data_IF_674815042000
#
_entry.id   IF_674815042000
#
_cell.length_a   1.000
_cell.length_b   1.000
_cell.length_c   1.000
_cell.angle_alpha   90.00
_cell.angle_beta   90.00
_cell.angle_gamma   90.00
#
_symmetry.space_group_name_H-M   'P 1'
#
loop_
_entity.id
_entity.type
_entity.pdbx_description
1 polymer ?
#
# COMPACT_ATOMS: atom_id res chain seq x y z
N UNK A 1 -3.63 67.25 34.07
CA UNK A 1 -2.45 67.38 34.77
C UNK A 1 -1.20 67.21 34.37
N UNK A 2 0.63 68.05 34.41
CA UNK A 2 1.47 68.04 33.37
C UNK A 2 2.56 67.23 33.60
N UNK A 3 2.89 66.83 32.44
CA UNK A 3 4.04 67.41 31.94
C UNK A 3 5.66 66.70 32.74
N UNK A 4 6.94 67.63 32.20
CA UNK A 4 7.52 66.03 31.15
C UNK A 4 9.28 65.99 30.98
N UNK A 5 9.82 65.58 30.18
CA UNK A 5 11.23 65.17 30.11
C UNK A 5 11.99 64.43 29.13
N UNK A 6 12.33 64.19 28.03
CA UNK A 6 13.77 64.60 27.36
C UNK A 6 14.73 63.58 27.97
N UNK A 7 15.85 63.14 27.38
CA UNK A 7 15.94 62.45 25.41
C UNK A 7 17.10 61.86 25.77
N UNK A 8 17.94 61.44 24.78
CA UNK A 8 17.70 61.49 23.06
C UNK A 8 18.48 60.32 22.29
N UNK A 9 19.10 60.75 21.18
CA UNK A 9 19.72 59.86 20.31
C UNK A 9 20.95 60.52 19.71
N UNK A 10 21.45 60.21 18.38
CA UNK A 10 21.64 59.74 16.92
C UNK A 10 22.46 58.75 16.41
N UNK A 11 21.68 57.53 15.51
CA UNK A 11 21.97 57.92 14.28
C UNK A 11 24.06 57.37 13.55
N UNK A 12 24.29 56.63 13.04
CA UNK A 12 23.82 56.43 11.82
C UNK A 12 24.49 55.55 10.40
N UNK A 13 23.88 54.96 9.49
CA UNK A 13 24.01 54.85 8.25
C UNK A 13 25.34 53.86 7.37
N UNK A 14 25.35 52.76 7.05
CA UNK A 14 24.84 52.27 5.94
C UNK A 14 26.31 52.42 4.92
N UNK A 15 26.73 51.38 4.48
CA UNK A 15 27.16 50.78 2.73
C UNK A 15 27.86 49.47 2.50
N UNK A 16 27.62 48.60 1.73
CA UNK A 16 27.14 48.89 0.30
C UNK A 16 28.03 48.45 -0.67
N UNK A 17 29.12 47.47 -1.29
CA UNK A 17 29.04 47.17 -2.83
C UNK A 17 29.90 45.52 -2.47
N UNK A 18 29.74 44.80 -3.63
CA UNK A 18 30.59 44.03 -4.24
C UNK A 18 31.46 44.17 -5.24
N UNK A 19 32.27 43.73 -6.19
CA UNK A 19 32.49 42.49 -6.36
C UNK A 19 33.68 41.71 -6.58
N UNK A 20 33.73 40.27 -6.63
CA UNK A 20 34.50 39.48 -7.43
C UNK A 20 36.17 39.27 -7.77
N UNK A 21 36.91 38.36 -8.04
CA UNK A 21 38.43 37.93 -8.17
C UNK A 21 39.27 36.74 -8.56
N UNK A 22 39.14 35.86 -9.68
CA UNK A 22 39.29 34.97 -9.90
C UNK A 22 40.90 34.67 -8.93
N UNK A 23 40.80 33.21 -9.36
CA UNK A 23 42.14 32.32 -10.10
C UNK A 23 43.62 32.38 -8.85
N UNK A 24 44.14 31.13 -8.62
CA UNK A 24 45.09 30.80 -9.55
C UNK A 24 45.45 29.29 -8.71
N UNK A 25 46.36 28.50 -9.60
CA UNK A 25 46.67 27.11 -9.35
C UNK A 25 47.93 26.64 -10.47
N UNK A 26 49.02 26.01 -9.81
CA UNK A 26 49.27 24.87 -9.77
C UNK A 26 50.38 24.42 -8.50
N UNK A 27 50.51 22.85 -8.60
CA UNK A 27 50.12 21.76 -9.10
C UNK A 27 50.95 20.55 -9.80
N UNK A 28 51.10 19.02 -9.42
CA UNK A 28 51.61 18.03 -10.02
C UNK A 28 50.99 16.93 -9.60
N UNK A 29 51.11 16.02 -10.77
CA UNK A 29 51.04 14.60 -11.24
C UNK A 29 51.19 13.53 -10.38
N UNK A 30 50.51 12.40 -10.20
CA UNK A 30 51.13 11.35 -10.31
C UNK A 30 49.81 10.14 -10.52
N UNK A 31 49.90 9.29 -11.04
CA UNK A 31 48.78 8.12 -11.65
C UNK A 31 49.15 7.05 -11.97
N UNK A 32 48.23 5.70 -12.02
CA UNK A 32 47.40 5.16 -11.33
C UNK A 32 47.41 3.65 -10.39
N UNK A 33 46.68 3.55 -10.02
CA UNK A 33 46.47 2.09 -9.44
C UNK A 33 45.10 1.43 -9.53
N UNK A 34 44.72 0.47 -10.25
CA UNK A 34 43.18 0.21 -10.48
C UNK A 34 42.67 -0.34 -9.00
N UNK A 35 41.59 0.38 -8.84
CA UNK A 35 40.46 0.01 -7.97
C UNK A 35 39.25 0.11 -8.51
N UNK A 36 38.28 -0.55 -8.40
CA UNK A 36 37.08 -0.84 -9.10
C UNK A 36 35.78 0.03 -7.90
N UNK A 37 35.86 1.25 -9.06
CA UNK A 37 34.97 2.42 -7.77
C UNK A 37 33.08 1.41 -7.76
N UNK A 38 33.03 1.17 -6.52
CA UNK A 38 31.24 0.65 -6.33
C UNK A 38 31.17 2.55 -6.13
N UNK A 39 30.23 2.80 -7.09
CA UNK A 39 29.85 4.46 -7.15
C UNK A 39 28.77 4.40 -5.59
N UNK A 40 29.46 5.70 -5.47
CA UNK A 40 28.59 6.18 -3.92
C UNK A 40 27.21 5.72 -3.64
N UNK A 41 26.34 5.65 -2.55
CA UNK A 41 24.96 5.41 -2.46
C UNK A 41 24.59 6.70 -3.58
N UNK A 42 23.82 6.18 -4.39
CA UNK A 42 22.87 7.30 -5.13
C UNK A 42 21.66 7.56 -3.99
N UNK A 43 21.93 8.76 -3.45
CA UNK A 43 20.87 9.24 -2.55
C UNK A 43 19.55 9.45 -3.78
N UNK A 44 18.53 8.86 -3.76
CA UNK A 44 17.34 9.19 -4.45
C UNK A 44 16.64 10.18 -4.04
N UNK A 45 16.99 10.93 -3.70
CA UNK A 45 16.53 12.57 -3.36
C UNK A 45 16.49 13.33 -4.67
N UNK A 46 15.18 12.90 -5.60
CA UNK A 46 15.26 13.49 -6.66
C UNK A 46 13.80 13.65 -7.31
N UNK A 47 12.70 13.52 -6.23
CA UNK A 47 11.36 14.05 -6.54
C UNK A 47 11.41 15.96 -6.53
N UNK A 48 11.44 16.47 -7.51
CA UNK A 48 11.37 18.11 -7.34
C UNK A 48 9.93 18.34 -7.53
N UNK A 49 9.55 18.58 -6.32
CA UNK A 49 7.73 18.68 -5.89
C UNK A 49 6.69 19.17 -6.85
N UNK A 50 5.97 18.28 -7.73
CA UNK A 50 4.75 18.67 -8.28
C UNK A 50 3.61 17.55 -7.20
N UNK A 51 3.39 17.53 -6.16
CA UNK A 51 2.47 16.85 -5.23
C UNK A 51 1.27 17.80 -5.86
N UNK A 52 0.97 18.88 -6.26
CA UNK A 52 -0.13 19.73 -6.19
C UNK A 52 -0.39 19.95 -7.58
N UNK A 53 0.39 19.17 -8.84
CA UNK A 53 0.29 20.00 -10.33
C UNK A 53 -0.38 18.71 -11.03
N UNK A 54 -1.18 19.00 -11.61
CA UNK A 54 -2.06 17.95 -12.43
C UNK A 54 -1.13 17.74 -13.92
N UNK A 55 -1.15 16.36 -14.39
CA UNK A 55 -0.46 16.28 -15.22
C UNK A 55 -1.27 16.29 -16.65
N UNK A 56 -2.67 16.06 -16.75
CA UNK A 56 -3.52 16.38 -17.90
C UNK A 56 -3.09 18.15 -18.33
N UNK A 57 -3.41 18.95 -17.44
CA UNK A 57 -3.88 20.67 -17.55
C UNK A 57 -2.26 21.43 -17.13
N UNK A 58 -1.55 21.14 -16.45
CA UNK A 58 -0.47 21.53 -16.31
C UNK A 58 -0.47 22.77 -14.76
N UNK A 59 -1.95 23.05 -14.70
CA UNK A 59 -2.72 23.53 -13.43
C UNK A 59 -1.69 22.95 -11.77
N UNK A 60 -0.56 24.20 -11.26
CA UNK A 60 -0.71 23.69 -9.86
C UNK A 60 -2.01 23.87 -9.13
N UNK A 61 -2.05 23.91 -7.78
CA UNK A 61 -2.90 23.86 -7.05
C UNK A 61 -2.39 24.00 -5.54
N UNK A 62 -3.04 24.49 -4.46
CA UNK A 62 -2.44 24.99 -3.39
C UNK A 62 -1.92 23.87 -2.45
N UNK A 63 -2.68 22.74 -2.38
CA UNK A 63 -2.59 21.78 -1.55
C UNK A 63 -3.14 20.45 -2.56
N UNK A 64 -2.87 19.02 -2.03
CA UNK A 64 -2.84 17.96 -2.44
C UNK A 64 -4.77 17.69 -2.49
N UNK A 65 -5.12 18.14 -1.59
CA UNK A 65 -6.61 18.15 -1.31
C UNK A 65 -7.53 18.75 -2.47
N UNK A 66 -6.74 19.94 -2.74
CA UNK A 66 -7.27 20.95 -3.77
C UNK A 66 -7.03 19.80 -5.40
N UNK A 67 -5.95 19.50 -5.58
CA UNK A 67 -6.08 18.49 -6.57
C UNK A 67 -6.84 17.10 -6.82
N UNK A 68 -6.94 16.65 -5.72
CA UNK A 68 -7.33 15.04 -5.66
C UNK A 68 -8.83 15.50 -5.83
N UNK A 69 -9.50 16.90 -5.47
CA UNK A 69 -10.77 17.45 -5.69
C UNK A 69 -10.97 17.98 -7.29
N UNK A 70 -9.84 18.57 -7.75
CA UNK A 70 -9.72 18.73 -9.56
C UNK A 70 -10.32 17.51 -10.07
N UNK A 71 -9.34 16.53 -9.99
CA UNK A 71 -8.71 15.47 -10.99
C UNK A 71 -10.62 14.60 -10.78
N UNK A 72 -11.33 14.48 -9.61
CA UNK A 72 -12.31 13.74 -9.94
C UNK A 72 -13.44 15.05 -10.17
N UNK A 73 -13.91 15.96 -10.03
CA UNK A 73 -14.44 17.22 -10.12
C UNK A 73 -14.69 17.15 -11.56
N UNK A 74 -13.43 17.83 -12.03
CA UNK A 74 -13.73 18.14 -13.48
C UNK A 74 -13.54 17.56 -14.39
N UNK A 75 -13.99 17.69 -15.50
CA UNK A 75 -13.66 16.86 -16.83
C UNK A 75 -12.60 17.66 -17.88
N UNK A 76 -11.07 16.31 -18.39
CA UNK A 76 -9.90 16.42 -18.92
C UNK A 76 -9.95 16.13 -20.52
N UNK A 77 -11.48 15.15 -20.48
CA UNK A 77 -11.90 14.59 -21.82
C UNK A 77 -12.60 15.84 -22.45
N UNK A 78 -12.91 15.45 -23.78
CA UNK A 78 -13.36 15.72 -24.98
C UNK A 78 -15.10 15.88 -24.50
N UNK A 79 -15.39 17.27 -25.22
CA UNK A 79 -14.94 18.13 -26.01
C UNK A 79 -14.35 19.38 -25.19
N UNK A 80 -14.06 19.15 -23.58
CA UNK A 80 -13.31 20.35 -23.19
C UNK A 80 -11.62 20.32 -23.28
N UNK A 81 -11.56 21.42 -23.37
CA UNK A 81 -10.14 21.45 -24.21
C UNK A 81 -8.89 22.18 -22.91
N UNK A 82 -7.81 22.61 -22.66
CA UNK A 82 -6.81 22.98 -21.77
C UNK A 82 -7.10 24.23 -21.66
N UNK A 83 -8.44 25.12 -21.66
CA UNK A 83 -9.05 26.24 -21.44
C UNK A 83 -10.25 25.92 -20.27
N UNK A 84 -10.78 25.27 -20.93
CA UNK A 84 -12.48 25.36 -20.52
C UNK A 84 -12.65 23.62 -20.05
N UNK A 85 -13.20 23.42 -18.84
CA UNK A 85 -13.90 22.15 -17.96
C UNK A 85 -14.83 22.05 -17.44
N UNK A 86 -15.88 21.19 -17.73
CA UNK A 86 -16.48 21.00 -17.43
C UNK A 86 -16.58 20.50 -15.79
N UNK A 87 -17.59 21.11 -14.59
CA UNK A 87 -17.44 20.09 -13.34
C UNK A 87 -18.87 18.79 -13.54
N UNK A 88 -17.94 17.77 -13.22
CA UNK A 88 -18.90 16.70 -13.34
C UNK A 88 -20.03 16.74 -11.96
N UNK A 89 -20.18 17.77 -11.08
CA UNK A 89 -21.02 17.00 -9.92
C UNK A 89 -22.44 18.53 -10.64
N UNK A 90 -21.84 19.52 -10.99
CA UNK A 90 -22.88 21.25 -11.18
C UNK A 90 -23.59 21.21 -12.36
N UNK A 91 -22.61 20.38 -13.77
CA UNK A 91 -22.52 20.67 -15.25
C UNK A 91 -21.97 21.94 -15.83
N UNK A 92 -22.04 22.99 -15.17
CA UNK A 92 -21.57 24.35 -15.37
C UNK A 92 -20.20 23.67 -16.03
N UNK A 93 -19.89 24.90 -17.14
CA UNK A 93 -18.11 25.01 -17.49
C UNK A 93 -17.41 25.83 -16.55
N UNK A 94 -16.76 25.64 -16.54
CA UNK A 94 -15.44 26.63 -15.69
C UNK A 94 -13.80 26.64 -16.24
N UNK A 95 -13.28 28.14 -16.47
CA UNK A 95 -12.29 27.92 -17.06
C UNK A 95 -10.89 27.27 -15.96
N UNK A 96 -9.90 26.64 -16.66
CA UNK A 96 -8.80 25.88 -15.84
C UNK A 96 -8.29 26.67 -14.87
N UNK A 97 -7.91 28.24 -15.16
CA UNK A 97 -7.66 29.38 -14.26
C UNK A 97 -8.62 29.38 -12.64
N UNK A 98 -9.72 28.97 -13.12
CA UNK A 98 -10.95 29.37 -11.89
C UNK A 98 -11.50 27.98 -11.30
N UNK A 99 -11.10 26.81 -11.34
CA UNK A 99 -11.62 25.73 -11.22
C UNK A 99 -10.82 25.21 -9.50
N UNK A 100 -10.41 25.42 -8.96
CA UNK A 100 -10.08 26.00 -7.61
C UNK A 100 -10.90 26.61 -6.68
N UNK A 101 -11.22 27.78 -7.14
CA UNK A 101 -12.09 28.27 -6.79
C UNK A 101 -13.62 28.29 -7.17
N UNK A 102 -13.83 27.63 -7.84
CA UNK A 102 -15.14 27.29 -8.40
C UNK A 102 -15.95 26.20 -7.17
N UNK A 103 -17.18 26.52 -6.49
CA UNK A 103 -17.90 25.86 -5.50
C UNK A 103 -17.88 24.29 -5.33
N UNK A 104 -17.45 23.73 -6.17
CA UNK A 104 -17.78 22.24 -5.75
C UNK A 104 -16.53 21.97 -5.58
N UNK A 105 -14.90 22.30 -5.84
CA UNK A 105 -14.01 21.88 -6.13
C UNK A 105 -13.48 22.03 -4.58
N UNK A 106 -14.05 23.58 -4.31
CA UNK A 106 -13.64 24.04 -2.75
C UNK A 106 -14.68 23.62 -1.59
N UNK A 107 -15.50 22.89 -1.50
CA UNK A 107 -16.25 21.93 -0.80
C UNK A 107 -15.72 20.55 -0.79
N UNK A 108 -15.29 20.26 -2.04
CA UNK A 108 -14.64 18.34 -2.09
C UNK A 108 -13.75 18.60 -1.42
N UNK A 109 -12.66 19.74 -1.55
CA UNK A 109 -11.13 19.92 -1.12
C UNK A 109 -11.30 20.03 0.39
N UNK A 110 -12.33 20.50 0.90
CA UNK A 110 -12.63 20.87 2.38
C UNK A 110 -12.95 19.58 2.79
N UNK A 111 -13.86 18.86 2.30
CA UNK A 111 -13.92 17.35 2.88
C UNK A 111 -12.72 16.90 3.01
N UNK A 112 -11.80 16.69 1.70
CA UNK A 112 -10.34 15.92 1.85
C UNK A 112 -9.85 16.57 2.68
N UNK A 113 -9.26 17.56 2.91
CA UNK A 113 -8.29 18.30 4.11
C UNK A 113 -8.92 17.59 5.53
N UNK A 114 -10.34 17.97 5.42
CA UNK A 114 -10.70 17.33 6.91
C UNK A 114 -10.92 15.49 7.34
N UNK A 115 -10.88 14.65 6.17
CA UNK A 115 -10.87 13.66 6.43
C UNK A 115 -9.27 12.97 6.48
N UNK A 116 -8.43 13.92 5.73
CA UNK A 116 -6.83 13.26 5.77
C UNK A 116 -6.31 14.50 7.09
N UNK A 117 -6.68 14.81 7.82
CA UNK A 117 -5.58 15.71 8.86
C UNK A 117 -5.66 15.38 9.99
N UNK A 118 -4.39 15.15 10.45
CA UNK A 118 -3.89 14.94 12.20
C UNK A 118 -5.04 14.79 12.92
N UNK A 119 -6.41 15.82 13.26
CA UNK A 119 -7.15 15.19 13.98
C UNK A 119 -8.53 14.46 13.70
N UNK A 120 -8.02 13.86 12.67
CA UNK A 120 -9.10 12.71 11.81
C UNK A 120 -7.65 11.50 12.44
N UNK A 121 -6.63 11.62 12.04
CA UNK A 121 -6.08 10.40 12.29
C UNK A 121 -5.01 10.56 13.03
N UNK A 122 -5.82 10.52 14.36
CA UNK A 122 -5.26 10.65 15.47
C UNK A 122 -4.15 9.27 15.88
N UNK A 123 -4.83 8.18 15.47
CA UNK A 123 -4.02 6.84 15.80
C UNK A 123 -3.54 6.36 14.77
N UNK A 124 -3.46 7.22 13.72
CA UNK A 124 -2.17 6.45 13.07
C UNK A 124 -3.19 5.89 11.17
N UNK A 125 -2.60 5.80 10.35
CA UNK A 125 -2.92 5.71 8.77
C UNK A 125 -3.71 4.14 9.27
N UNK A 126 -4.80 3.96 8.45
CA UNK A 126 -5.52 2.99 8.67
C UNK A 126 -5.17 1.90 7.24
N UNK A 127 -3.81 2.14 7.15
CA UNK A 127 -3.10 0.84 6.61
C UNK A 127 -2.03 0.51 6.53
N UNK A 128 -2.05 0.22 8.03
CA UNK A 128 -0.97 -0.15 8.74
C UNK A 128 -1.10 -0.87 9.79
N UNK A 129 -0.91 -2.37 9.60
CA UNK A 129 -0.88 -3.36 10.74
C UNK A 129 -0.32 -3.30 12.35
N UNK A 130 -1.07 -3.32 13.27
CA UNK A 130 -0.62 -3.11 14.62
C UNK A 130 -0.39 -4.11 15.47
N UNK A 131 -0.27 -5.43 14.47
CA UNK A 131 -0.13 -6.95 15.39
C UNK A 131 1.61 -7.19 14.64
N UNK A 132 1.68 -6.58 12.97
CA UNK A 132 2.94 -6.51 12.29
C UNK A 132 3.49 -5.63 12.47
N UNK A 133 4.01 -5.04 13.73
CA UNK A 133 5.00 -3.97 13.58
C UNK A 133 4.79 -2.91 12.95
N UNK A 134 3.96 -2.19 13.10
CA UNK A 134 3.60 -1.19 11.91
C UNK A 134 3.50 -1.29 10.53
N UNK A 135 3.39 -2.64 9.79
CA UNK A 135 3.53 -2.70 8.19
C UNK A 135 2.50 -2.70 7.84
N UNK A 136 3.02 -1.71 6.47
CA UNK A 136 2.40 -1.39 5.58
C UNK A 136 1.68 -1.69 4.59
N UNK A 137 0.32 -1.74 4.85
CA UNK A 137 -0.58 -2.35 3.58
C UNK A 137 -0.83 -1.42 2.54
N UNK A 138 -0.96 -1.72 1.32
CA UNK A 138 -1.14 -0.59 0.01
C UNK A 138 -2.86 -0.19 0.00
N UNK A 139 -3.65 -0.78 1.00
CA UNK A 139 -4.94 0.05 1.32
C UNK A 139 -5.43 -0.24 2.93
N UNK A 140 -6.16 0.16 2.79
CA UNK A 140 -7.23 -0.25 4.12
C UNK A 140 -8.12 -1.27 4.01
N UNK A 141 -8.34 -2.09 2.47
CA UNK A 141 -8.63 -3.70 2.18
C UNK A 141 -7.69 -4.23 2.14
N UNK A 142 -6.48 -4.01 1.91
CA UNK A 142 -5.21 -4.88 2.13
C UNK A 142 -4.85 -5.40 3.55
N UNK A 143 -5.15 -3.94 4.22
CA UNK A 143 -4.79 -4.11 6.15
C UNK A 143 -6.10 -4.93 6.27
N UNK A 144 -7.40 -5.36 6.12
CA UNK A 144 -8.44 -5.92 6.65
C UNK A 144 -8.46 -7.13 6.11
N UNK A 145 -8.04 -7.73 5.03
CA UNK A 145 -7.31 -8.86 4.38
C UNK A 145 -6.23 -9.78 4.94
N UNK A 146 -5.07 -8.50 5.19
CA UNK A 146 -4.06 -8.80 6.09
C UNK A 146 -4.44 -9.25 7.45
N UNK A 147 -5.49 -8.45 8.13
CA UNK A 147 -5.80 -8.90 9.10
C UNK A 147 -6.51 -10.49 9.21
N UNK A 148 -7.39 -10.73 8.52
CA UNK A 148 -8.14 -11.95 8.17
C UNK A 148 -7.50 -12.90 7.90
N UNK A 149 -6.33 -12.47 7.52
CA UNK A 149 -5.37 -14.02 6.59
C UNK A 149 -4.21 -14.80 7.80
N UNK A 150 -3.47 -13.43 8.54
CA UNK A 150 -2.59 -13.34 9.63
C UNK A 150 -3.02 -13.82 10.99
N UNK A 151 -4.18 -12.92 11.26
CA UNK A 151 -4.31 -12.28 12.81
C UNK A 151 -5.88 -13.31 12.95
N UNK A 152 -6.58 -13.52 11.85
CA UNK A 152 -7.75 -14.32 12.32
C UNK A 152 -7.75 -14.98 13.71
N UNK A 153 -8.79 -14.85 14.82
CA UNK A 153 -8.78 -15.85 15.63
C UNK A 153 -8.95 -16.93 15.67
N UNK A 154 -8.50 -18.31 16.54
CA UNK A 154 -8.50 -19.14 16.19
C UNK A 154 -7.64 -19.94 14.42
N UNK A 155 -6.91 -19.31 14.09
CA UNK A 155 -6.18 -19.69 12.50
C UNK A 155 -5.65 -20.87 12.86
N UNK A 156 -5.58 -21.72 11.78
CA UNK A 156 -4.87 -22.89 11.74
C UNK A 156 -3.22 -22.37 11.64
N UNK A 157 -2.28 -22.62 12.71
CA UNK A 157 -1.03 -22.36 12.31
C UNK A 157 -0.80 -22.97 10.93
N UNK A 158 0.26 -22.33 10.31
CA UNK A 158 0.37 -22.33 9.02
C UNK A 158 -0.10 -22.98 7.43
N UNK A 159 -1.29 -22.09 7.97
CA UNK A 159 -2.56 -21.88 6.81
C UNK A 159 -2.63 -20.67 7.10
N UNK A 160 -3.05 -20.09 5.72
CA UNK A 160 -3.82 -18.68 5.42
C UNK A 160 -5.42 -18.77 6.25
N UNK A 161 -5.10 -17.85 6.74
CA UNK A 161 -6.67 -17.53 7.91
C UNK A 161 -7.88 -17.64 7.05
N UNK A 162 -8.30 -16.74 5.84
CA UNK A 162 -9.23 -16.78 4.76
C UNK A 162 -9.56 -18.46 4.29
N UNK A 163 -8.40 -19.07 3.83
CA UNK A 163 -8.67 -20.21 2.91
C UNK A 163 -7.82 -21.37 2.98
N UNK A 164 -7.65 -22.46 2.55
CA UNK A 164 -6.85 -23.67 2.42
C UNK A 164 -5.75 -23.83 2.42
N UNK A 165 -5.12 -22.65 1.96
CA UNK A 165 -3.61 -22.28 1.52
C UNK A 165 -2.75 -22.43 2.48
N UNK A 166 -1.36 -23.04 2.19
CA UNK A 166 -0.84 -23.34 3.37
C UNK A 166 1.13 -22.82 2.71
N UNK A 167 1.39 -22.61 4.20
CA UNK A 167 2.72 -21.64 4.42
C UNK A 167 3.70 -22.36 5.46
N UNK A 168 5.14 -22.48 4.87
CA UNK A 168 6.01 -22.34 6.37
C UNK A 168 6.15 -21.05 7.21
N UNK A 169 5.58 -21.52 8.66
CA UNK A 169 5.25 -20.55 9.56
C UNK A 169 6.41 -20.39 10.28
N UNK A 170 7.05 -19.19 10.55
CA UNK A 170 8.49 -19.57 11.10
C UNK A 170 8.52 -19.42 12.76
N UNK A 171 9.59 -19.77 12.86
CA UNK A 171 9.76 -20.33 14.78
C UNK A 171 9.15 -19.01 15.64
N UNK A 172 8.85 -19.58 16.94
CA UNK A 172 8.11 -18.43 17.68
C UNK A 172 9.62 -17.36 17.98
N UNK A 173 9.40 -16.80 18.34
CA UNK A 173 11.02 -16.07 18.56
C UNK A 173 11.44 -16.04 20.41
N UNK A 174 12.51 -16.46 20.60
CA UNK A 174 12.56 -16.82 21.85
C UNK A 174 12.27 -15.79 22.80
N UNK A 175 12.02 -16.44 24.51
CA UNK A 175 11.73 -15.49 25.51
C UNK A 175 12.72 -15.12 25.93
N UNK A 176 12.43 -13.44 26.22
CA UNK A 176 12.93 -12.45 26.52
C UNK A 176 13.97 -13.29 27.47
N UNK A 177 15.33 -12.30 27.57
CA UNK A 177 16.16 -12.76 28.51
C UNK A 177 16.28 -11.91 29.62
N UNK A 178 15.54 -12.46 30.35
CA UNK A 178 15.70 -11.84 32.16
C UNK A 178 15.92 -12.86 33.20
N UNK A 179 17.00 -12.90 33.46
CA UNK A 179 16.74 -13.87 35.18
C UNK A 179 16.03 -14.41 35.60
N UNK A 180 15.78 -15.79 36.31
CA UNK A 180 14.84 -16.55 36.69
C UNK A 180 14.77 -15.45 38.01
N UNK A 181 13.45 -15.52 38.79
CA UNK A 181 13.08 -15.15 40.39
C UNK A 181 13.70 -16.04 41.21
N UNK A 182 14.27 -15.38 42.12
CA UNK A 182 14.42 -16.70 42.75
C UNK A 182 13.86 -17.03 43.86
N UNK A 183 13.60 -18.00 44.48
CA UNK A 183 12.84 -18.95 45.38
C UNK A 183 11.71 -18.57 46.28
N UNK A 184 12.62 -18.11 47.02
CA UNK A 184 12.04 -16.96 48.23
C UNK A 184 12.37 -15.33 47.95
N UNK A 185 11.51 -14.86 46.70
CA UNK A 185 11.60 -13.63 46.82
C UNK A 185 9.94 -12.89 47.36
N UNK A 186 10.49 -11.32 47.83
CA UNK A 186 9.42 -10.95 48.01
C UNK A 186 8.52 -10.77 47.23
N UNK A 187 7.31 -10.28 47.40
CA UNK A 187 6.27 -9.88 46.48
C UNK A 187 6.94 -8.29 45.98
N UNK A 188 7.80 -7.35 46.06
CA UNK A 188 8.28 -6.11 45.48
C UNK A 188 9.39 -6.85 44.65
N UNK A 189 10.15 -8.14 44.38
CA UNK A 189 10.91 -8.25 44.06
C UNK A 189 9.74 -8.72 42.49
N UNK A 190 8.59 -9.70 43.17
CA UNK A 190 7.97 -10.17 42.42
C UNK A 190 7.63 -9.84 41.25
N UNK A 191 6.89 -8.09 41.61
CA UNK A 191 6.68 -6.84 41.02
C UNK A 191 7.83 -6.31 40.09
N UNK A 192 8.94 -6.38 40.79
CA UNK A 192 9.96 -5.70 39.69
C UNK A 192 10.43 -6.58 38.68
N UNK A 193 10.52 -7.58 39.05
CA UNK A 193 10.74 -8.86 37.56
C UNK A 193 9.55 -8.85 36.68
N UNK A 194 8.26 -8.81 37.32
CA UNK A 194 7.34 -9.01 36.11
C UNK A 194 7.24 -7.34 35.38
N UNK A 195 7.71 -6.67 35.85
CA UNK A 195 7.70 -5.32 35.46
C UNK A 195 9.28 -5.41 34.19
N UNK A 196 10.18 -5.57 34.86
CA UNK A 196 10.99 -5.95 33.73
C UNK A 196 10.87 -6.98 32.68
N UNK A 197 10.17 -8.11 32.71
CA UNK A 197 9.81 -9.10 32.04
C UNK A 197 8.67 -8.26 31.11
N UNK A 198 8.08 -7.15 31.65
CA UNK A 198 7.21 -6.65 31.01
C UNK A 198 7.74 -5.89 29.68
N UNK A 199 8.87 -5.12 30.41
CA UNK A 199 9.78 -3.88 29.75
C UNK A 199 10.57 -4.86 28.52
N UNK A 200 11.42 -6.27 29.01
CA UNK A 200 12.27 -6.78 27.78
C UNK A 200 11.25 -7.21 27.02
N UNK A 201 9.94 -7.75 27.36
CA UNK A 201 9.00 -8.40 25.93
C UNK A 201 8.55 -7.08 25.12
N UNK A 202 8.51 -6.05 25.45
CA UNK A 202 7.73 -5.14 24.77
C UNK A 202 9.17 -3.98 24.09
N UNK A 203 10.08 -4.60 24.40
CA UNK A 203 11.38 -4.20 23.86
C UNK A 203 11.91 -4.93 22.63
N UNK A 204 11.66 -6.81 23.27
CA UNK A 204 11.61 -7.72 21.90
C UNK A 204 10.79 -7.63 20.88
N UNK A 205 9.44 -6.94 21.47
CA UNK A 205 8.65 -6.95 20.00
C UNK A 205 8.83 -5.35 18.96
N UNK A 206 9.89 -5.00 19.74
CA UNK A 206 9.81 -3.47 18.55
C UNK A 206 11.34 -3.58 18.26
N UNK A 207 12.08 -5.00 17.79
CA UNK A 207 13.30 -5.45 17.51
C UNK A 207 12.73 -6.11 15.86
N UNK A 208 13.52 -5.71 15.06
CA UNK A 208 13.34 -5.80 13.39
C UNK A 208 13.65 -7.95 14.18
N UNK A 209 12.48 -8.94 12.66
CA UNK A 209 12.80 -10.19 13.31
C UNK A 209 14.47 -10.96 12.08
N UNK A 210 15.30 -11.33 13.07
CA UNK A 210 16.60 -11.25 12.46
C UNK A 210 16.60 -12.52 11.51
N UNK A 211 15.38 -13.17 11.82
CA UNK A 211 15.33 -14.41 10.29
C UNK A 211 14.35 -14.36 9.38
N UNK A 212 14.96 -14.35 7.98
CA UNK A 212 14.34 -14.02 7.02
C UNK A 212 12.80 -15.03 7.22
N UNK A 213 11.74 -14.55 6.57
CA UNK A 213 10.35 -15.80 6.91
C UNK A 213 9.86 -15.80 5.33
N UNK A 214 10.31 -16.60 4.70
CA UNK A 214 10.18 -17.26 3.19
C UNK A 214 8.54 -17.41 3.35
N UNK A 215 7.96 -18.49 3.96
CA UNK A 215 6.39 -18.87 4.52
C UNK A 215 5.60 -17.49 4.29
N UNK A 216 5.84 -16.45 5.34
CA UNK A 216 4.97 -15.01 5.47
C UNK A 216 5.49 -14.67 4.06
N UNK A 217 6.03 -14.07 3.88
CA UNK A 217 6.01 -13.54 1.81
C UNK A 217 5.05 -14.45 0.94
N UNK A 218 5.49 -15.86 1.27
CA UNK A 218 4.11 -16.63 0.39
C UNK A 218 3.04 -16.59 0.58
N UNK A 219 2.43 -16.29 2.07
CA UNK A 219 0.92 -16.12 2.40
C UNK A 219 0.90 -14.46 2.00
N UNK A 220 1.78 -13.43 2.14
CA UNK A 220 1.45 -12.11 1.72
C UNK A 220 1.46 -11.85 -0.17
N UNK A 221 1.73 -13.06 -0.31
CA UNK A 221 1.88 -13.14 -1.86
C UNK A 221 0.79 -13.51 -2.09
N UNK A 222 0.25 -14.50 -1.89
CA UNK A 222 -1.33 -15.32 -2.23
C UNK A 222 -2.34 -14.63 -1.47
N UNK A 223 -2.83 -14.07 -0.37
CA UNK A 223 -3.53 -12.35 0.12
C UNK A 223 -3.80 -11.55 -0.85
N UNK A 224 -2.73 -10.87 -1.02
CA UNK A 224 -3.01 -9.94 -2.32
C UNK A 224 -3.00 -10.31 -3.66
N UNK A 225 -3.27 -11.47 -4.30
CA UNK A 225 -3.35 -12.09 -5.48
C UNK A 225 -4.83 -13.29 -5.49
N UNK A 226 -5.16 -13.59 -4.27
CA UNK A 226 -6.47 -14.43 -4.34
C UNK A 226 -7.66 -13.74 -3.50
N UNK A 227 -7.13 -13.35 -2.64
CA UNK A 227 -8.18 -12.06 -1.78
C UNK A 227 -8.58 -10.26 -1.82
N UNK A 228 -7.36 -9.81 -1.75
CA UNK A 228 -7.42 -8.42 -1.92
C UNK A 228 -7.87 -7.66 -3.28
N UNK A 229 -8.01 -8.64 -4.55
CA UNK A 229 -8.81 -8.16 -5.36
C UNK A 229 -10.21 -8.10 -5.42
N UNK A 230 -10.71 -9.39 -4.78
CA UNK A 230 -12.17 -9.19 -5.02
C UNK A 230 -12.39 -8.76 -3.83
N UNK A 231 -12.02 -7.74 -2.58
CA UNK A 231 -12.37 -7.36 -1.89
C UNK A 231 -12.68 -5.97 -2.31
N UNK A 232 -11.32 -5.56 -3.11
CA UNK A 232 -11.19 -4.02 -3.99
C UNK A 232 -11.90 -3.98 -4.82
N UNK A 233 -12.78 -4.68 -5.41
CA UNK A 233 -13.61 -4.75 -6.12
C UNK A 233 -14.91 -4.82 -5.47
N UNK A 234 -15.17 -5.64 -4.47
CA UNK A 234 -16.14 -4.96 -3.23
C UNK A 234 -16.69 -4.03 -2.71
N UNK A 235 -15.41 -3.43 -2.15
CA UNK A 235 -15.01 -1.69 -1.23
C UNK A 235 -15.14 -0.91 -2.71
N UNK A 236 -14.95 -1.23 -4.44
CA UNK A 236 -15.26 -0.22 -5.01
C UNK A 236 -16.15 0.47 -5.22
N UNK A 237 -17.31 -1.19 -5.47
CA UNK A 237 -18.96 -0.84 -5.76
C UNK A 237 -18.92 -0.07 -4.86
N UNK A 238 -18.98 -0.48 -3.53
CA UNK A 238 -20.13 0.31 -2.54
C UNK A 238 -19.59 1.75 -2.14
N UNK A 239 -18.51 1.99 -2.39
CA UNK A 239 -17.70 3.09 -2.31
C UNK A 239 -18.90 4.38 -2.86
N UNK A 240 -19.43 3.76 -4.23
CA UNK A 240 -20.48 4.63 -5.56
C UNK A 240 -21.39 4.98 -4.84
N UNK A 241 -22.15 4.13 -3.59
CA UNK A 241 -23.54 3.71 -3.05
C UNK A 241 -23.56 4.99 -1.69
N UNK A 242 -22.31 3.72 -1.10
CA UNK A 242 -22.13 4.69 0.48
C UNK A 242 -21.09 5.52 0.82
N UNK A 243 -21.53 6.33 1.30
CA UNK A 243 -20.53 7.69 1.40
C UNK A 243 -19.67 7.14 2.80
N UNK A 244 -20.14 6.82 3.86
CA UNK A 244 -19.14 6.53 4.93
C UNK A 244 -17.99 5.75 4.87
N UNK A 245 -18.14 4.63 3.90
CA UNK A 245 -16.73 4.33 3.61
C UNK A 245 -15.75 5.47 2.94
N UNK A 246 -16.03 6.51 2.54
CA UNK A 246 -14.77 7.38 2.48
C UNK A 246 -13.82 8.47 3.55
N UNK A 247 -14.59 7.73 5.15
CA UNK A 247 -13.83 7.87 6.07
C UNK A 247 -12.85 7.16 6.45
N UNK A 248 -11.55 7.30 7.27
CA UNK A 248 -10.40 6.50 7.01
C UNK A 248 -10.59 5.15 7.77
N UNK A 249 -11.36 5.03 8.80
CA UNK A 249 -11.35 3.90 9.51
C UNK A 249 -12.99 3.47 9.17
N UNK A 250 -13.39 3.71 8.27
CA UNK A 250 -14.23 3.07 7.56
C UNK A 250 -14.23 1.21 7.48
N UNK A 251 -14.70 0.24 7.76
CA UNK A 251 -15.04 -1.15 7.70
C UNK A 251 -14.96 -1.37 5.95
N UNK A 252 -13.84 -2.08 5.37
CA UNK A 252 -14.14 -2.17 3.76
C UNK A 252 -15.42 -3.74 3.81
N UNK A 253 -15.60 -4.03 4.54
CA UNK A 253 -16.12 -5.13 4.46
C UNK A 253 -17.77 -4.83 4.60
N UNK A 254 -17.63 -4.15 5.83
CA UNK A 254 -19.67 -4.25 6.26
C UNK A 254 -19.78 -2.13 5.80
N UNK A 255 -18.80 -1.32 5.72
CA UNK A 255 -19.22 0.29 5.56
C UNK A 255 -19.13 0.82 7.38
N UNK A 256 -19.40 0.02 8.47
CA UNK A 256 -19.22 0.64 10.12
C UNK A 256 -18.32 1.31 9.73
N UNK A 257 -18.06 2.50 10.39
CA UNK A 257 -17.13 3.81 10.46
C UNK A 257 -16.82 3.93 11.91
N UNK A 258 -15.15 3.03 12.18
CA UNK A 258 -14.70 3.13 13.33
C UNK A 258 -14.00 4.77 13.50
N UNK A 259 -13.60 5.36 14.93
CA UNK A 259 -12.92 6.33 15.20
C UNK A 259 -11.47 5.97 15.16
N UNK A 260 -11.07 5.00 15.20
CA UNK A 260 -9.34 4.50 15.47
C UNK A 260 -8.78 3.88 14.54
N UNK A 261 -7.67 3.78 13.80
CA UNK A 261 -6.86 2.23 13.46
C UNK A 261 -7.35 1.21 14.80
N UNK A 262 -7.05 1.19 15.87
CA UNK A 262 -7.52 0.47 16.70
C UNK A 262 -9.38 -0.11 16.91
N UNK A 263 -9.91 0.68 16.35
CA UNK A 263 -11.21 0.24 16.56
C UNK A 263 -11.20 -0.85 15.13
N UNK A 264 -10.83 -0.45 13.28
CA UNK A 264 -10.74 -1.40 12.75
C UNK A 264 -10.58 -1.99 12.63
N UNK A 265 -9.36 -2.52 13.08
CA UNK A 265 -8.50 -3.41 13.71
C UNK A 265 -9.62 -4.66 14.59
N UNK A 266 -9.97 -4.44 15.88
CA UNK A 266 -10.44 -4.73 16.75
C UNK A 266 -11.96 -5.35 15.27
N UNK A 267 -12.83 -4.92 14.85
CA UNK A 267 -13.92 -4.84 14.23
C UNK A 267 -14.09 -5.72 13.17
N UNK A 268 -12.91 -5.61 12.77
CA UNK A 268 -12.12 -6.66 11.52
C UNK A 268 -12.06 -8.18 12.28
N UNK A 269 -11.53 -8.01 13.24
CA UNK A 269 -10.74 -9.33 13.91
C UNK A 269 -12.16 -9.77 14.96
N UNK A 270 -12.94 -9.59 14.94
CA UNK A 270 -14.15 -9.66 15.79
C UNK A 270 -15.49 -9.73 14.96
N UNK A 271 -16.08 -9.20 13.89
CA UNK A 271 -17.02 -8.99 13.62
C UNK A 271 -17.17 -9.75 12.03
N UNK A 272 -15.65 -9.94 11.64
CA UNK A 272 -15.55 -10.53 10.38
C UNK A 272 -14.62 -12.32 10.69
N UNK A 273 -13.98 -12.47 11.54
CA UNK A 273 -12.95 -13.48 12.12
C UNK A 273 -13.65 -14.63 12.28
N UNK A 274 -14.88 -14.97 12.65
CA UNK A 274 -15.22 -16.13 12.70
C UNK A 274 -14.96 -17.46 11.56
N UNK A 275 -15.00 -18.63 11.64
CA UNK A 275 -14.76 -19.35 10.67
C UNK A 275 -15.68 -19.94 10.05
N UNK A 276 -17.19 -19.79 10.35
CA UNK A 276 -18.39 -19.76 9.73
C UNK A 276 -18.89 -18.63 9.55
N UNK A 277 -20.19 -18.45 8.60
CA UNK A 277 -21.12 -17.41 8.34
C UNK A 277 -22.30 -17.21 9.19
N UNK A 278 -22.79 -18.40 9.62
CA UNK A 278 -23.61 -18.46 10.75
C UNK A 278 -23.25 -18.06 12.04
N UNK A 279 -21.94 -18.16 12.40
CA UNK A 279 -21.96 -16.94 13.32
C UNK A 279 -21.37 -15.70 13.50
N UNK A 280 -21.17 -15.01 12.22
CA UNK A 280 -21.13 -13.65 11.17
C UNK A 280 -22.58 -12.94 11.85
N UNK A 281 -23.71 -13.93 11.09
CA UNK A 281 -24.89 -13.95 11.38
C UNK A 281 -25.46 -13.49 12.74
N UNK A 282 -25.49 -14.58 13.56
CA UNK A 282 -25.82 -14.42 14.73
C UNK A 282 -24.72 -13.79 15.69
N UNK A 283 -23.96 -12.97 15.30
CA UNK A 283 -23.42 -11.51 15.94
C UNK A 283 -22.25 -12.30 16.92
N UNK A 284 -22.10 -13.16 16.57
CA UNK A 284 -20.56 -13.93 17.90
C UNK A 284 -19.57 -13.16 17.46
N UNK A 285 -18.75 -12.71 18.88
CA UNK A 285 -17.35 -11.92 18.45
C UNK A 285 -16.62 -13.35 18.50
N UNK A 286 -15.64 -13.20 17.62
CA UNK A 286 -14.50 -14.10 16.95
C UNK A 286 -13.63 -14.40 17.79
N UNK A 287 -13.15 -13.33 18.86
CA UNK A 287 -11.98 -13.67 19.96
C UNK A 287 -12.64 -14.24 21.17
N UNK A 288 -14.10 -14.10 21.14
CA UNK A 288 -14.20 -14.68 22.92
C UNK A 288 -15.77 -15.23 22.90
N UNK A 289 -16.09 -15.71 21.54
CA UNK A 289 -17.39 -16.43 21.52
C UNK A 289 -19.11 -15.74 22.33
N UNK A 290 -18.68 -14.09 22.47
CA UNK A 290 -19.78 -13.36 23.13
C UNK A 290 -20.94 -12.68 22.26
N UNK A 291 -21.77 -13.56 22.03
CA UNK A 291 -23.22 -13.16 20.91
C UNK A 291 -23.71 -11.84 21.55
N UNK A 292 -24.01 -10.85 20.52
CA UNK A 292 -24.91 -9.57 20.73
C UNK A 292 -26.02 -9.91 19.46
N UNK A 293 -27.11 -9.31 20.32
CA UNK A 293 -28.27 -9.01 19.60
C UNK A 293 -28.48 -8.34 18.11
N UNK A 294 -27.12 -7.85 17.58
CA UNK A 294 -27.30 -6.95 16.73
C UNK A 294 -25.77 -6.67 16.43
N UNK A 295 -25.33 -5.92 15.56
CA UNK A 295 -24.50 -5.30 14.81
C UNK A 295 -24.14 -4.30 15.90
N UNK A 296 -24.84 -3.48 15.96
CA UNK A 296 -24.57 -1.99 17.27
C UNK A 296 -24.38 -2.57 18.60
N UNK A 297 -24.72 -3.71 19.04
CA UNK A 297 -24.83 -4.78 20.12
C UNK A 297 -22.50 -5.64 20.07
N UNK A 298 -22.49 -6.22 18.95
CA UNK A 298 -21.18 -6.49 18.87
C UNK A 298 -20.20 -5.49 18.50
N UNK A 299 -20.50 -3.99 18.01
CA UNK A 299 -19.65 -3.00 18.01
C UNK A 299 -19.46 -2.11 19.12
N UNK A 300 -20.10 -2.42 20.01
CA UNK A 300 -20.25 -1.57 21.09
C UNK A 300 -19.00 -2.59 22.42
N UNK A 301 -19.70 -3.91 22.22
CA UNK A 301 -18.84 -5.07 22.49
C UNK A 301 -17.48 -4.99 22.05
N UNK A 302 -17.35 -4.87 20.79
CA UNK A 302 -15.79 -4.89 20.45
C UNK A 302 -15.04 -3.48 21.03
N UNK A 303 -15.39 -2.62 21.23
CA UNK A 303 -15.03 -0.94 21.49
C UNK A 303 -14.78 -1.31 23.20
N UNK A 304 -15.45 -1.45 23.78
CA UNK A 304 -15.51 -1.76 25.19
C UNK A 304 -14.21 -2.87 25.38
N UNK A 305 -14.46 -4.13 24.95
CA UNK A 305 -13.48 -5.25 25.80
C UNK A 305 -12.01 -4.97 24.74
N UNK A 306 -12.51 -5.16 23.48
CA UNK A 306 -11.06 -5.19 22.15
C UNK A 306 -10.44 -4.30 21.88
N UNK A 307 -10.67 -3.01 22.05
CA UNK A 307 -9.59 -2.07 21.86
C UNK A 307 -8.50 -2.20 22.46
N UNK A 308 -8.90 -2.12 24.00
CA UNK A 308 -7.56 -1.81 24.45
C UNK A 308 -6.45 -2.12 24.38
N UNK A 309 -6.51 -3.65 24.33
CA UNK A 309 -4.76 -4.17 23.93
C UNK A 309 -4.13 -3.87 22.42
N UNK A 310 -5.23 -3.55 21.36
CA UNK A 310 -4.72 -2.85 20.02
C UNK A 310 -4.19 -1.40 20.54
N UNK A 311 -4.88 -0.90 21.35
CA UNK A 311 -4.47 0.36 21.66
C UNK A 311 -2.79 0.47 22.26
N UNK A 312 -2.81 -0.67 23.34
CA UNK A 312 -1.46 -0.68 23.92
C UNK A 312 -0.22 -0.99 22.97
N UNK A 313 -0.37 -1.90 22.05
CA UNK A 313 0.91 -2.04 20.90
C UNK A 313 0.64 -0.69 19.99
N UNK A 314 -0.13 -0.18 19.86
CA UNK A 314 0.17 1.24 18.84
C UNK A 314 0.48 1.92 19.88
N UNK A 315 0.55 2.28 20.57
CA UNK A 315 0.93 3.44 21.89
C UNK A 315 2.43 2.81 21.59
N UNK A 316 2.98 1.52 22.08
CA UNK A 316 4.06 1.21 22.13
C UNK A 316 4.59 1.49 20.60
N UNK A 317 4.16 1.23 19.36
CA UNK A 317 4.38 1.76 18.14
C UNK A 317 4.88 2.99 18.13
N UNK A 318 3.98 4.12 18.61
CA UNK A 318 4.59 5.21 18.60
C UNK A 318 5.58 5.56 19.14
N UNK A 319 5.89 5.33 20.82
CA UNK A 319 6.99 5.17 21.50
C UNK A 319 8.23 5.07 21.08
N UNK A 320 8.22 4.12 20.33
CA UNK A 320 9.49 3.77 19.38
C UNK A 320 9.65 3.75 17.80
N UNK A 321 8.51 5.24 17.76
CA UNK A 321 8.59 6.08 16.05
C UNK A 321 8.32 5.13 14.97
N UNK A 322 7.71 3.73 15.46
CA UNK A 322 7.59 2.74 14.16
C UNK A 322 6.40 2.94 13.56
N UNK A 323 5.56 3.97 14.54
CA UNK A 323 3.87 4.38 14.20
C UNK A 323 4.26 5.54 13.58
N UNK A 324 4.48 6.33 12.66
CA UNK A 324 3.73 8.06 12.01
C UNK A 324 2.33 7.77 12.34
N UNK A 325 1.96 9.67 12.93
CA UNK A 325 0.46 9.62 13.40
C UNK A 325 0.08 10.49 11.83
N UNK A 326 0.78 10.34 10.76
CA UNK A 326 0.13 10.88 9.64
C UNK A 326 0.66 9.71 8.56
N UNK A 327 -0.94 10.20 7.40
CA UNK A 327 -0.99 10.22 5.98
C UNK A 327 -0.58 10.99 5.17
N UNK A 328 0.54 10.90 4.02
CA UNK A 328 0.83 11.49 3.23
C UNK A 328 -0.38 11.63 2.12
N UNK A 329 -1.31 12.70 1.89
CA UNK A 329 -2.22 13.72 1.22
C UNK A 329 -1.80 13.40 -0.85
N UNK A 330 -0.03 13.23 -0.41
CA UNK A 330 0.32 13.64 -1.69
C UNK A 330 0.09 12.28 -2.42
N UNK A 331 0.32 10.78 -2.08
CA UNK A 331 0.51 9.80 -2.54
C UNK A 331 -0.70 8.37 -2.06
N UNK A 332 -1.99 8.92 -1.01
CA UNK A 332 -2.75 8.45 -0.73
C UNK A 332 -4.28 8.68 -0.80
N UNK A 333 -4.73 8.21 -1.88
CA UNK A 333 -6.14 8.48 -2.09
C UNK A 333 -7.35 8.49 -1.31
N UNK A 334 -7.54 9.77 -0.46
CA UNK A 334 -8.86 10.35 0.06
C UNK A 334 -10.44 10.18 0.42
N UNK A 335 -10.67 8.70 -1.28
CA UNK A 335 -11.76 8.29 -1.04
C UNK A 335 -11.52 7.37 -0.72
N UNK A 336 -10.93 6.33 -1.11
CA UNK A 336 -10.93 4.85 -1.14
C UNK A 336 -9.57 3.99 0.02
N UNK A 337 -8.86 5.06 0.22
CA UNK A 337 -7.77 5.09 1.13
C UNK A 337 -6.74 3.77 0.89
N UNK A 338 -6.57 3.74 -0.55
CA UNK A 338 -5.61 3.09 -1.23
C UNK A 338 -4.28 3.89 -1.29
N UNK A 339 -2.98 3.77 -0.68
CA UNK A 339 -1.73 4.23 -1.29
C UNK A 339 -0.66 4.18 -2.31
N UNK A 340 0.21 4.86 -3.35
CA UNK A 340 0.48 4.52 -4.48
C UNK A 340 2.47 4.82 -4.17
N UNK A 341 3.00 4.67 -4.84
CA UNK A 341 4.64 4.80 -5.04
C UNK A 341 4.55 6.39 -5.71
N UNK A 342 4.15 6.81 -6.62
CA UNK A 342 4.14 7.55 -6.60
C UNK A 342 2.70 8.88 -7.03
N UNK A 343 2.67 10.51 -7.02
CA UNK A 343 1.66 11.17 -7.40
C UNK A 343 1.03 10.87 -8.93
N UNK A 344 1.76 10.80 -9.58
CA UNK A 344 1.18 9.90 -11.14
C UNK A 344 0.75 8.65 -10.83
N UNK A 345 0.76 7.98 -10.00
CA UNK A 345 0.04 6.93 -10.17
C UNK A 345 -1.24 6.82 -9.37
N UNK A 346 -1.65 7.88 -8.60
CA UNK A 346 -2.85 8.33 -8.19
C UNK A 346 -3.45 9.52 -8.60
N UNK A 347 -3.26 10.23 -9.65
CA UNK A 347 -4.20 10.77 -10.46
C UNK A 347 -4.55 9.93 -11.76
N UNK A 348 -3.78 9.05 -12.31
CA UNK A 348 -4.63 8.06 -12.79
C UNK A 348 -5.65 7.20 -11.88
N UNK A 349 -5.19 6.40 -10.92
CA UNK A 349 -6.34 6.20 -9.84
C UNK A 349 -7.69 6.99 -9.79
N UNK A 350 -7.76 8.41 -9.66
CA UNK A 350 -9.04 9.36 -8.86
C UNK A 350 -9.70 9.64 -10.07
N UNK A 351 -8.92 9.74 -11.38
CA UNK A 351 -9.46 9.56 -13.17
C UNK A 351 -10.73 8.06 -13.09
N UNK A 352 -9.72 6.61 -12.58
CA UNK A 352 -9.79 5.43 -13.43
C UNK A 352 -10.99 4.83 -12.28
N UNK A 353 -10.94 4.93 -11.28
CA UNK A 353 -11.51 4.39 -10.37
C UNK A 353 -13.16 5.48 -9.42
N UNK A 354 -12.17 6.82 -9.58
CA UNK A 354 -13.74 7.53 -8.93
C UNK A 354 -13.97 8.46 -9.94
N UNK A 355 -13.29 8.76 -10.89
CA UNK A 355 -14.38 9.75 -12.24
C UNK A 355 -15.65 8.83 -13.22
N UNK A 356 -15.60 7.96 -12.77
CA UNK A 356 -16.55 6.35 -12.92
C UNK A 356 -18.07 6.37 -12.20
N UNK A 357 -19.24 6.20 -12.53
CA UNK A 357 -20.36 5.52 -11.71
C UNK A 357 -20.36 3.78 -11.65
N UNK A 358 -19.07 3.30 -12.10
CA UNK A 358 -19.02 1.77 -12.47
C UNK A 358 -17.60 1.21 -12.35
N UNK A 359 -18.03 -0.12 -11.42
CA UNK A 359 -16.55 -0.50 -10.97
C UNK A 359 -15.66 -0.81 -11.68
N UNK A 360 -16.26 -1.31 -12.58
CA UNK A 360 -15.40 -2.07 -13.94
C UNK A 360 -15.55 -1.62 -15.46
N UNK A 361 -15.58 -0.22 -15.13
CA UNK A 361 -15.05 0.71 -16.26
C UNK A 361 -14.60 1.60 -16.23
N UNK A 362 -13.57 2.39 -17.10
CA UNK A 362 -12.12 3.41 -16.86
C UNK A 362 -13.26 4.83 -16.96
N UNK A 363 -13.09 5.15 -15.73
CA UNK A 363 -13.20 6.84 -15.42
C UNK A 363 -12.69 7.63 -16.43
N UNK A 364 -11.54 7.23 -17.16
CA UNK A 364 -10.82 7.81 -18.07
C UNK A 364 -11.16 7.98 -19.42
N UNK A 365 -10.82 6.51 -20.19
CA UNK A 365 -11.00 6.53 -21.86
C UNK A 365 -12.29 5.67 -21.87
N UNK A 366 -12.91 5.33 -20.77
CA UNK A 366 -14.70 4.60 -20.52
C UNK A 366 -14.45 3.17 -21.47
N UNK A 367 -13.22 2.67 -21.39
CA UNK A 367 -13.17 1.56 -21.42
C UNK A 367 -14.06 -0.07 -20.16
N UNK A 368 -14.94 -0.62 -21.05
CA UNK A 368 -15.77 -1.46 -20.33
C UNK A 368 -15.00 -2.93 -20.02
N UNK A 369 -14.71 -2.96 -18.44
CA UNK A 369 -14.65 -4.61 -18.60
C UNK A 369 -15.60 -5.74 -17.98
N UNK A 370 -16.83 -5.20 -17.80
CA UNK A 370 -17.75 -6.02 -17.59
C UNK A 370 -18.17 -7.13 -19.00
N UNK A 371 -17.60 -7.23 -19.98
CA UNK A 371 -17.65 -8.47 -20.90
C UNK A 371 -16.54 -9.42 -20.26
N UNK A 372 -16.13 -9.45 -19.38
CA UNK A 372 -15.04 -10.29 -18.82
C UNK A 372 -15.85 -10.99 -17.63
N UNK A 373 -16.45 -12.52 -18.18
CA UNK A 373 -17.56 -13.52 -17.21
C UNK A 373 -16.78 -13.39 -15.54
N UNK A 374 -15.42 -13.58 -15.75
CA UNK A 374 -15.04 -13.38 -14.04
C UNK A 374 -14.96 -11.92 -14.10
N UNK A 375 -15.38 -11.25 -12.94
CA UNK A 375 -15.31 -9.83 -12.32
C UNK A 375 -14.53 -9.66 -11.76
N UNK A 376 -13.98 -10.53 -10.97
CA UNK A 376 -12.46 -10.64 -9.92
C UNK A 376 -11.53 -10.38 -11.15
N UNK A 377 -11.47 -11.46 -12.14
CA UNK A 377 -10.03 -11.34 -13.28
C UNK A 377 -10.79 -10.02 -13.91
N UNK A 378 -11.67 -9.31 -14.15
CA UNK A 378 -12.12 -8.28 -15.41
C UNK A 378 -11.63 -6.82 -14.36
N UNK A 379 -11.62 -7.24 -12.99
CA UNK A 379 -10.82 -6.13 -11.95
C UNK A 379 -9.47 -6.28 -11.90
N UNK A 380 -8.91 -7.18 -12.29
CA UNK A 380 -7.18 -7.44 -12.57
C UNK A 380 -6.95 -7.46 -13.41
N UNK A 381 -7.58 -7.14 -14.51
CA UNK A 381 -7.11 -6.67 -16.03
C UNK A 381 -7.34 -4.97 -16.09
N UNK A 382 -8.58 -4.69 -14.98
CA UNK A 382 -8.56 -2.67 -15.07
C UNK A 382 -7.33 -2.59 -13.99
N UNK A 383 -6.61 -3.47 -12.96
CA UNK A 383 -5.82 -3.17 -12.41
C UNK A 383 -4.37 -2.56 -12.92
N UNK A 384 -4.09 -3.26 -14.24
CA UNK A 384 -2.56 -3.46 -15.27
C UNK A 384 -3.38 -1.65 -16.17
N UNK A 385 -4.60 -1.73 -16.62
CA UNK A 385 -5.17 -0.68 -17.23
C UNK A 385 -4.85 0.38 -16.64
N UNK A 386 -5.24 0.65 -15.06
CA UNK A 386 -4.78 1.82 -14.15
C UNK A 386 -3.51 2.05 -13.69
N UNK A 387 -2.43 0.92 -14.09
CA UNK A 387 -1.18 1.33 -14.15
C UNK A 387 -0.60 1.55 -15.19
N UNK A 388 -0.81 1.13 -16.37
CA UNK A 388 -0.49 1.85 -18.39
C UNK A 388 -1.47 3.42 -18.43
N UNK A 389 -2.13 3.86 -17.84
CA UNK A 389 -2.53 4.60 -17.31
C UNK A 389 -1.81 5.88 -16.72
N UNK A 390 -1.28 5.66 -15.67
CA UNK A 390 -0.37 5.92 -15.03
C UNK A 390 0.86 6.15 -15.32
N UNK A 391 1.42 5.07 -16.20
CA UNK A 391 2.60 5.65 -17.39
C UNK A 391 2.52 6.57 -17.86
N UNK A 392 1.51 6.70 -18.85
CA UNK A 392 1.07 8.01 -19.82
C UNK A 392 1.18 9.15 -18.80
N UNK A 393 0.82 9.34 -17.56
CA UNK A 393 1.36 10.70 -16.93
C UNK A 393 2.66 10.59 -15.95
N UNK A 394 3.22 9.70 -16.05
CA UNK A 394 4.68 9.48 -16.15
C UNK A 394 5.54 9.89 -17.23
N UNK A 395 5.10 9.74 -18.05
CA UNK A 395 5.38 10.18 -19.77
C UNK A 395 5.19 12.02 -19.59
N UNK A 396 4.19 12.15 -18.83
CA UNK A 396 4.51 14.02 -19.08
C UNK A 396 5.12 13.96 -17.84
N UNK A 397 5.04 13.47 -16.23
CA UNK A 397 6.19 13.70 -15.71
C UNK A 397 8.09 13.90 -16.00
N UNK A 398 8.40 13.16 -16.77
CA UNK A 398 9.20 12.74 -16.95
C UNK A 398 9.88 14.21 -18.28
N UNK A 399 8.95 14.31 -19.04
CA UNK A 399 8.80 15.21 -19.68
C UNK A 399 9.23 16.55 -19.49
N UNK A 400 8.59 16.59 -17.99
CA UNK A 400 8.20 18.27 -17.49
C UNK A 400 9.44 18.29 -16.19
N UNK A 401 10.21 17.59 -15.95
CA UNK A 401 11.38 16.89 -15.15
C UNK A 401 10.74 17.39 -13.91
N UNK A 402 9.63 16.70 -13.51
CA UNK A 402 8.73 15.94 -12.44
C UNK A 402 8.64 15.31 -11.60
N UNK A 403 9.84 14.02 -13.01
CA UNK A 403 9.96 12.80 -11.91
C UNK A 403 11.58 12.51 -12.64
N UNK A 404 12.03 11.88 -11.82
CA UNK A 404 13.71 10.98 -12.84
C UNK A 404 13.39 9.49 -12.51
N UNK A 405 12.29 9.25 -12.16
CA UNK A 405 12.04 7.57 -12.02
C UNK A 405 11.87 7.12 -13.66
N UNK A 406 12.60 6.32 -14.27
CA UNK A 406 12.73 5.69 -15.54
C UNK A 406 11.25 5.05 -15.78
N UNK A 407 10.98 5.23 -16.84
CA UNK A 407 9.44 4.55 -17.52
C UNK A 407 9.59 2.71 -17.48
N UNK A 408 8.48 2.24 -16.57
CA UNK A 408 8.02 1.05 -16.78
C UNK A 408 8.22 0.81 -17.90
N UNK A 409 7.57 -1.00 -18.26
CA UNK A 409 6.98 -1.45 -19.43
C UNK A 409 5.39 -1.50 -19.02
N UNK A 410 4.72 -1.52 -20.23
CA UNK A 410 3.60 -1.42 -20.56
C UNK A 410 2.71 -2.77 -19.45
N UNK A 411 2.06 -3.18 -18.98
CA UNK A 411 1.34 -4.28 -18.23
C UNK A 411 0.40 -5.16 -19.34
N UNK A 412 0.25 -6.35 -19.64
CA UNK A 412 -0.67 -6.96 -20.32
C UNK A 412 -1.99 -6.82 -19.86
N UNK A 413 -3.24 -6.63 -20.71
CA UNK A 413 -4.00 -6.46 -20.16
C UNK A 413 -5.24 -7.56 -21.02
N UNK A 414 -4.46 -8.99 -20.73
CA UNK A 414 -5.13 -9.85 -21.42
C UNK A 414 -5.83 -11.10 -20.06
N UNK A 415 -6.75 -12.08 -20.48
CA UNK A 415 -7.58 -12.95 -19.56
C UNK A 415 -6.99 -13.81 -19.25
N UNK A 416 -5.97 -13.91 -18.87
CA UNK A 416 -5.29 -14.60 -18.26
C UNK A 416 -4.33 -14.02 -17.13
N UNK A 417 -4.47 -15.16 -15.77
CA UNK A 417 -4.78 -14.77 -14.07
C UNK A 417 -3.00 -15.02 -13.93
N UNK A 418 -2.33 -15.75 -14.37
CA UNK A 418 -1.35 -15.86 -14.10
C UNK A 418 -0.09 -15.09 -14.75
N UNK A 419 -0.61 -14.76 -15.91
CA UNK A 419 0.25 -13.79 -16.87
C UNK A 419 0.08 -12.21 -16.16
N UNK A 420 -1.20 -11.97 -15.80
CA UNK A 420 -1.35 -11.17 -15.13
C UNK A 420 -0.47 -10.79 -13.83
N UNK A 421 -0.84 -11.40 -12.57
CA UNK A 421 0.03 -11.94 -11.77
C UNK A 421 1.46 -11.92 -11.99
N UNK A 422 1.89 -12.63 -12.25
CA UNK A 422 3.48 -12.86 -13.00
C UNK A 422 4.05 -10.72 -14.07
N UNK A 423 3.59 -10.57 -14.59
CA UNK A 423 3.42 -8.97 -15.30
C UNK A 423 3.44 -8.13 -13.83
N UNK A 424 2.87 -8.05 -12.75
CA UNK A 424 2.38 -6.99 -11.80
C UNK A 424 3.83 -7.41 -11.30
N UNK A 425 4.31 -8.22 -10.42
CA UNK A 425 5.06 -9.27 -10.00
C UNK A 425 6.62 -8.61 -10.17
N UNK A 426 7.02 -8.31 -11.51
CA UNK A 426 7.90 -7.60 -12.50
C UNK A 426 7.89 -6.07 -11.99
N UNK A 427 6.15 -5.46 -12.09
CA UNK A 427 6.22 -4.21 -11.96
C UNK A 427 6.82 -3.57 -10.90
N UNK A 428 6.56 -4.53 -9.65
CA UNK A 428 7.18 -4.18 -8.57
C UNK A 428 8.66 -4.33 -8.09
N UNK A 429 9.34 -5.11 -9.15
CA UNK A 429 10.59 -5.42 -8.73
C UNK A 429 10.75 -6.72 -8.44
N UNK A 430 9.59 -7.81 -7.87
CA UNK A 430 9.28 -9.25 -7.18
C UNK A 430 9.46 -10.07 -8.62
N UNK A 431 10.75 -11.15 -8.28
CA UNK A 431 10.58 -12.26 -8.79
C UNK A 431 9.34 -13.06 -9.03
N UNK A 432 9.10 -13.59 -10.21
CA UNK A 432 8.08 -14.51 -10.22
C UNK A 432 8.98 -16.44 -9.47
N UNK A 433 7.98 -17.07 -8.89
CA UNK A 433 9.30 -18.27 -8.55
C UNK A 433 8.38 -18.89 -9.49
N UNK A 434 9.75 -20.09 -10.42
CA UNK A 434 9.32 -20.58 -11.23
C UNK A 434 8.29 -21.78 -10.56
N UNK A 435 7.77 -22.37 -10.63
CA UNK A 435 7.14 -23.53 -10.71
C UNK A 435 7.65 -24.89 -10.62
N UNK A 436 7.99 -25.17 -9.74
CA UNK A 436 8.78 -26.77 -9.91
C UNK A 436 10.16 -27.13 -10.59
N UNK A 437 11.45 -27.14 -9.72
CA UNK A 437 12.24 -28.08 -9.40
C UNK A 437 12.24 -28.90 -8.21
N UNK A 438 11.55 -30.14 -8.42
CA UNK A 438 11.92 -31.18 -7.32
C UNK A 438 13.34 -31.21 -7.52
N UNK A 439 14.21 -31.13 -6.43
CA UNK A 439 15.21 -31.21 -5.95
C UNK A 439 16.27 -32.43 -6.53
N UNK A 440 17.77 -32.12 -6.55
CA UNK A 440 18.68 -33.36 -6.62
C UNK A 440 19.46 -32.67 -6.13
N UNK A 441 19.79 -33.74 -4.69
CA UNK A 441 20.91 -33.56 -3.63
C UNK A 441 22.56 -33.47 -4.14
N UNK A 442 22.63 -32.69 -3.29
CA UNK A 442 24.38 -33.00 -3.52
C UNK A 442 25.19 -33.83 -3.50
N UNK A 443 25.41 -35.11 -4.57
CA UNK A 443 25.99 -36.10 -4.43
C UNK A 443 27.46 -36.25 -4.72
N UNK A 444 28.37 -36.35 -4.45
CA UNK A 444 29.61 -35.74 -4.88
C UNK A 444 30.41 -36.95 -5.52
N UNK A 445 30.78 -36.94 -6.64
CA UNK A 445 32.32 -38.13 -7.53
C UNK A 445 32.87 -37.47 -8.27
N UNK A 446 33.89 -37.82 -8.90
CA UNK A 446 35.03 -37.20 -9.38
C UNK A 446 34.83 -37.54 -10.73
N UNK A 447 35.61 -37.40 -11.57
CA UNK A 447 35.61 -37.81 -13.00
C UNK A 447 36.54 -39.10 -13.12
N UNK A 448 36.29 -39.58 -14.73
CA UNK A 448 37.14 -41.10 -15.03
C UNK A 448 36.78 -40.87 -16.57
N UNK A 449 38.19 -40.50 -17.21
CA UNK A 449 38.19 -41.62 -18.62
C UNK A 449 37.36 -42.05 -19.40
N UNK A 450 37.09 -41.53 -20.90
CA UNK A 450 36.76 -42.12 -21.72
C UNK A 450 37.49 -43.77 -22.34
N UNK A 451 37.25 -44.65 -23.28
CA UNK A 451 37.72 -44.65 -24.15
C UNK A 451 36.89 -44.67 -25.54
N UNK A 452 36.32 -44.89 -26.86
CA UNK A 452 36.63 -45.05 -27.93
C UNK A 452 34.97 -46.81 -28.37
N UNK A 453 34.50 -46.38 -29.44
CA UNK A 453 33.98 -47.03 -30.43
C UNK A 453 32.77 -48.29 -30.00
N UNK A 454 32.26 -48.53 -30.83
CA UNK A 454 31.75 -48.21 -32.65
C UNK A 454 30.34 -48.50 -32.66
N UNK A 455 30.60 -48.39 -34.08
CA UNK A 455 29.29 -48.59 -35.01
C UNK A 455 28.97 -50.20 -35.45
N UNK A 456 27.94 -50.66 -36.03
CA UNK A 456 27.15 -50.28 -37.36
C UNK A 456 26.09 -49.99 -37.16
N UNK A 457 25.06 -49.73 -38.31
CA UNK A 457 24.26 -49.76 -39.32
C UNK A 457 23.14 -51.09 -38.61
N UNK A 458 21.84 -50.63 -38.92
CA UNK A 458 20.99 -51.15 -39.86
C UNK A 458 19.85 -50.54 -39.90
N UNK A 459 19.18 -50.00 -41.30
CA UNK A 459 17.84 -50.65 -42.06
C UNK A 459 16.61 -49.93 -41.01
N UNK A 460 15.94 -49.02 -41.51
CA UNK A 460 14.32 -48.93 -41.87
C UNK A 460 14.13 -50.02 -42.90
N UNK A 461 12.83 -50.49 -42.78
CA UNK A 461 11.24 -49.63 -43.79
C UNK A 461 10.18 -49.95 -43.34
N UNK A 462 9.26 -48.56 -43.22
CA UNK A 462 7.87 -48.72 -43.94
C UNK A 462 6.78 -49.68 -43.66
N UNK A 463 5.92 -49.25 -42.58
CA UNK A 463 4.14 -49.32 -43.03
C UNK A 463 3.86 -47.94 -42.10
N UNK A 464 2.59 -47.26 -42.41
CA UNK A 464 1.74 -46.70 -43.27
C UNK A 464 0.50 -47.59 -43.53
N UNK A 465 -0.58 -46.96 -43.82
CA UNK A 465 -2.25 -47.03 -43.45
C UNK A 465 -2.62 -46.99 -42.06
N UNK A 466 -4.17 -47.30 -41.94
CA UNK A 466 -5.12 -46.63 -42.00
C UNK A 466 -6.06 -45.30 -42.11
N UNK A 467 -6.94 -44.76 -41.71
CA UNK A 467 -7.85 -44.22 -41.49
C UNK A 467 -9.15 -44.79 -41.08
N UNK A 468 -9.80 -44.54 -40.30
CA UNK A 468 -10.94 -45.48 -39.84
C UNK A 468 -12.37 -44.76 -39.29
N UNK A 469 -12.82 -43.60 -39.80
CA UNK A 469 -13.88 -42.37 -39.65
C UNK A 469 -15.27 -43.40 -39.59
N UNK A 470 -15.71 -43.26 -38.59
CA UNK A 470 -17.35 -43.76 -39.01
C UNK A 470 -18.22 -43.09 -37.68
N UNK A 471 -19.10 -42.43 -38.28
CA UNK A 471 -20.57 -41.89 -37.44
C UNK A 471 -21.36 -43.39 -37.23
N UNK A 472 -22.30 -42.77 -36.01
CA UNK A 472 -23.77 -43.07 -36.03
C UNK A 472 -24.43 -41.37 -35.25
#
# INVERSE_FOLDING_TARGET
>A
MPSPKKSQSPKSKSSKKSPGGKKNSPGKKNSPKNLKEAGPPVDFIGQTDPVTVCYFCQRSFKDSAAIQAHIVLMNHMDPFNSMEQQCRACKATVLVKDVEQHKCAVLKATFLRFVSCSATLVYGPPYRCLFCRSKRCGSRVELAMHLLCFHRPNKIPGRCGMCTFTYEEPPPPPPPTVPPLPPNADEERKKAHQKELQIATEKAMCEPPVIPTPGLDNLWLHVRHEHVPAYTLWSRRNLIEDSNLRFPYACPICGWPSKSNYGLHAHVLCCHGNPTEIQNELKVCAMCGFAAAGDAGLNQHTEMNHVAPIRRLGSLWIKAELLMNVTDPATTCAYCWQTFTYDFELQAHLLIAHASNNALRCGWCKVDFMSCPDPILAFMIMQHHELNHARTLQEVALKNNYTVVALKDMLPEVPNKEELINARMVYYGMRPESPGKKGKGKDKSPKSKSPKSKSPKSKSPSSKSKSGSKKK
#
